data_IF_093716205535
#
_entry.id   IF_093716205535
#
_cell.length_a   1.000
_cell.length_b   1.000
_cell.length_c   1.000
_cell.angle_alpha   90.00
_cell.angle_beta   90.00
_cell.angle_gamma   90.00
#
_symmetry.space_group_name_H-M   'P 1'
#
loop_
_entity.id
_entity.type
_entity.pdbx_description
1 polymer ?
#
# COMPACT_ATOMS: atom_id res chain seq x y z
N UNK A 1 -1.49 21.85 -12.47
CA UNK A 1 -0.39 21.34 -13.26
C UNK A 1 -0.18 19.88 -13.18
N UNK A 2 -0.51 19.26 -14.58
CA UNK A 2 -0.49 17.84 -14.56
C UNK A 2 1.13 17.49 -14.25
N UNK A 3 0.47 15.81 -13.05
CA UNK A 3 1.31 15.37 -12.51
C UNK A 3 1.94 14.73 -14.18
N UNK A 4 3.38 14.77 -13.96
CA UNK A 4 4.11 13.99 -15.10
C UNK A 4 4.12 12.71 -14.82
N UNK A 5 3.46 11.88 -15.88
CA UNK A 5 2.87 10.30 -16.50
C UNK A 5 4.69 9.98 -15.80
N UNK A 6 4.54 8.54 -15.34
CA UNK A 6 5.51 7.73 -15.24
C UNK A 6 5.10 6.45 -15.38
N UNK A 7 6.37 5.73 -16.03
CA UNK A 7 6.21 4.36 -16.55
C UNK A 7 4.99 3.46 -15.33
N UNK A 8 4.63 3.83 -14.86
CA UNK A 8 3.81 3.22 -14.00
C UNK A 8 2.26 4.21 -13.78
N UNK A 9 1.87 4.76 -14.04
CA UNK A 9 0.64 5.58 -14.15
C UNK A 9 -0.18 4.55 -14.89
N UNK A 10 0.13 4.37 -16.17
CA UNK A 10 -1.19 3.65 -16.72
C UNK A 10 -1.51 1.81 -15.80
N UNK A 11 -0.81 1.39 -16.02
CA UNK A 11 -0.66 0.06 -14.47
C UNK A 11 -1.71 0.42 -13.18
N UNK A 12 -1.56 1.71 -12.65
CA UNK A 12 -2.00 2.44 -11.22
C UNK A 12 -3.62 2.71 -11.62
N UNK A 13 -3.44 3.40 -12.73
CA UNK A 13 -4.63 3.60 -13.32
C UNK A 13 -5.85 2.76 -13.81
N UNK A 14 -5.17 1.41 -14.46
CA UNK A 14 -5.78 0.38 -14.61
C UNK A 14 -5.99 -0.56 -13.44
N UNK A 15 -4.89 -0.58 -12.59
CA UNK A 15 -5.90 -1.19 -11.18
C UNK A 15 -6.48 -0.69 -10.20
N UNK A 16 -6.24 1.08 -10.52
CA UNK A 16 -7.80 1.45 -9.80
C UNK A 16 -9.26 0.96 -10.67
N UNK A 17 -9.03 1.13 -11.76
CA UNK A 17 -10.14 1.25 -12.67
C UNK A 17 -10.85 -0.82 -12.37
N UNK A 18 -10.14 -1.96 -12.25
CA UNK A 18 -10.79 -3.11 -12.22
C UNK A 18 -10.70 -3.33 -10.84
N UNK A 19 -10.12 -2.51 -9.62
CA UNK A 19 -10.36 -2.88 -7.84
C UNK A 19 -10.40 -1.56 -7.76
N UNK A 20 -11.86 -0.88 -7.66
CA UNK A 20 -12.09 -0.06 -7.48
C UNK A 20 -12.23 0.49 -5.72
N UNK A 21 -12.24 -0.91 -4.71
CA UNK A 21 -12.21 -0.87 -3.58
C UNK A 21 -10.75 -0.70 -3.28
N UNK A 22 -10.00 -0.14 -3.87
CA UNK A 22 -8.06 -0.09 -3.71
C UNK A 22 -7.78 1.40 -4.50
N UNK A 23 -7.58 2.19 -3.68
CA UNK A 23 -7.00 3.48 -4.24
C UNK A 23 -5.50 3.78 -4.59
N UNK A 24 -4.92 3.78 -5.47
CA UNK A 24 -3.67 4.36 -5.72
C UNK A 24 -2.89 5.76 -5.83
N UNK A 25 -2.38 6.46 -5.59
CA UNK A 25 -2.17 7.86 -5.58
C UNK A 25 -0.22 7.68 -6.28
N UNK A 26 0.03 7.97 -7.18
CA UNK A 26 1.57 8.30 -7.56
C UNK A 26 1.83 9.89 -7.27
N UNK A 27 2.63 9.95 -6.02
CA UNK A 27 3.22 11.57 -5.45
C UNK A 27 4.60 11.85 -6.74
N UNK A 28 4.16 12.83 -6.99
CA UNK A 28 5.16 14.09 -7.55
C UNK A 28 6.45 14.14 -6.46
N UNK A 29 7.57 14.34 -7.10
CA UNK A 29 8.77 14.38 -6.85
C UNK A 29 8.79 15.72 -5.42
N UNK A 30 8.14 16.56 -5.57
CA UNK A 30 7.97 17.79 -4.62
C UNK A 30 7.15 17.36 -3.76
N UNK A 31 5.96 15.95 -4.22
CA UNK A 31 5.11 16.05 -2.82
C UNK A 31 5.41 15.18 -1.28
N UNK A 32 5.06 15.40 0.00
CA UNK A 32 5.27 14.80 0.93
C UNK A 32 4.89 13.72 0.87
N UNK A 33 5.26 12.60 1.63
CA UNK A 33 4.95 10.82 1.67
C UNK A 33 3.72 11.31 2.93
N UNK A 34 2.54 11.00 2.60
CA UNK A 34 1.59 11.20 3.70
C UNK A 34 1.86 10.53 5.09
N UNK A 35 1.67 11.01 6.13
CA UNK A 35 1.89 10.65 7.25
C UNK A 35 0.78 11.01 8.51
N UNK A 36 0.30 10.43 9.41
CA UNK A 36 -1.12 10.37 10.76
C UNK A 36 -2.38 10.58 10.07
N UNK A 37 -3.56 10.62 10.50
CA UNK A 37 -4.72 10.99 10.22
C UNK A 37 -4.79 9.55 9.81
N UNK A 38 -4.46 8.21 10.24
CA UNK A 38 -4.64 7.17 9.81
C UNK A 38 -3.70 6.53 8.02
N UNK A 39 -2.95 7.28 8.01
CA UNK A 39 -1.55 7.50 7.17
C UNK A 39 -0.84 6.29 7.87
N UNK A 40 0.05 5.24 7.47
CA UNK A 40 0.98 4.57 8.05
C UNK A 40 1.80 4.07 6.93
N UNK A 41 3.34 4.67 7.41
CA UNK A 41 4.42 4.47 6.28
C UNK A 41 5.10 2.60 6.35
N UNK A 42 5.39 2.37 4.98
CA UNK A 42 5.65 0.75 5.27
C UNK A 42 7.47 0.98 6.40
N UNK A 43 7.80 1.50 6.10
CA UNK A 43 8.79 1.91 6.99
C UNK A 43 8.50 1.99 8.29
N UNK A 44 7.80 2.62 8.69
CA UNK A 44 6.92 2.49 10.72
C UNK A 44 6.09 1.17 11.07
N UNK A 45 5.68 0.67 9.70
CA UNK A 45 4.97 -0.52 10.06
C UNK A 45 6.37 -1.95 10.32
N UNK A 46 7.10 -1.49 9.95
CA UNK A 46 8.75 -2.28 9.52
C UNK A 46 9.36 -2.08 11.20
N UNK A 47 9.71 -0.87 11.08
CA UNK A 47 10.32 -0.69 12.78
C UNK A 47 9.46 -1.46 13.28
N UNK A 48 8.41 -1.53 13.63
CA UNK A 48 7.35 -1.66 14.73
C UNK A 48 7.09 -0.65 16.02
N UNK A 49 6.66 -1.18 17.20
CA UNK A 49 6.53 0.48 17.61
C UNK A 49 4.66 0.63 17.87
N UNK A 50 4.80 1.92 18.20
CA UNK A 50 3.24 2.09 17.95
C UNK A 50 2.30 2.85 17.44
N UNK A 51 3.22 2.75 15.87
CA UNK A 51 2.05 3.13 14.92
C UNK A 51 1.69 1.40 14.59
N UNK A 52 2.79 0.61 14.27
CA UNK A 52 2.67 -0.95 14.17
C UNK A 52 1.19 -1.30 15.55
N UNK A 53 1.23 -1.14 16.63
CA UNK A 53 0.10 -1.32 17.52
C UNK A 53 -0.76 -0.78 17.53
N UNK A 54 -0.92 0.63 17.17
CA UNK A 54 -2.33 1.10 16.30
C UNK A 54 -2.52 0.70 15.38
N UNK A 55 -1.85 0.49 13.86
CA UNK A 55 -2.76 -0.37 13.00
C UNK A 55 -2.88 -1.79 13.14
N UNK A 56 -2.85 -2.20 14.15
CA UNK A 56 -2.98 -3.87 14.65
C UNK A 56 -4.14 -3.97 15.74
N UNK A 57 -4.66 -2.75 16.26
CA UNK A 57 -5.42 -2.53 17.05
C UNK A 57 -7.23 -2.54 16.56
N UNK A 58 -6.92 -2.49 15.14
CA UNK A 58 -8.18 -2.28 14.68
C UNK A 58 -8.43 -3.89 14.11
N UNK A 59 -7.61 -4.92 13.74
CA UNK A 59 -7.73 -6.63 13.87
C UNK A 59 -8.65 -6.59 14.78
N UNK A 60 -7.39 -6.32 16.00
CA UNK A 60 -7.81 -6.86 17.65
C UNK A 60 -9.36 -6.12 18.21
N UNK A 61 -10.27 -5.32 17.78
CA UNK A 61 -11.22 -4.71 18.01
C UNK A 61 -11.75 -4.93 16.93
N UNK A 62 -11.76 -5.60 15.70
CA UNK A 62 -12.56 -6.49 14.80
C UNK A 62 -12.98 -7.74 15.14
N UNK A 63 -11.91 -8.68 15.51
CA UNK A 63 -11.67 -10.12 16.08
C UNK A 63 -13.01 -9.78 17.40
N UNK A 64 -12.44 -8.90 18.11
CA UNK A 64 -13.47 -9.16 19.51
C UNK A 64 -15.05 -9.00 19.58
N UNK A 65 -15.13 -7.92 18.18
CA UNK A 65 -16.74 -7.60 18.08
C UNK A 65 -17.10 -9.12 17.51
N UNK A 66 -16.39 -9.38 16.54
CA UNK A 66 -16.71 -10.31 15.33
C UNK A 66 -17.52 -11.69 16.22
N UNK A 67 -16.13 -12.25 17.03
CA UNK A 67 -16.24 -13.49 17.40
C UNK A 67 -16.43 -13.61 19.15
N UNK A 68 -16.73 -12.73 19.83
CA UNK A 68 -16.72 -12.21 21.23
C UNK A 68 -15.64 -12.80 22.10
N UNK A 69 -14.35 -12.86 21.39
CA UNK A 69 -13.17 -13.43 22.16
C UNK A 69 -11.83 -12.60 21.81
N UNK A 70 -10.82 -12.01 22.10
CA UNK A 70 -9.68 -12.01 21.93
C UNK A 70 -8.70 -12.68 20.96
N UNK A 71 -8.13 -12.81 19.80
CA UNK A 71 -7.42 -13.62 19.06
C UNK A 71 -5.87 -13.64 20.25
N UNK A 72 -5.17 -14.10 19.65
CA UNK A 72 -3.31 -13.91 20.35
C UNK A 72 -3.25 -13.31 19.53
N UNK A 73 -2.08 -12.16 19.63
CA UNK A 73 -1.26 -11.57 19.21
C UNK A 73 -0.61 -12.08 17.67
N UNK A 74 -0.14 -13.09 17.64
CA UNK A 74 0.33 -13.55 16.56
C UNK A 74 -0.82 -13.40 15.14
N UNK A 75 -1.91 -13.98 15.94
CA UNK A 75 -3.19 -13.99 14.54
C UNK A 75 -3.46 -12.20 14.44
N UNK A 76 -3.53 -11.75 15.20
CA UNK A 76 -4.04 -10.22 14.74
C UNK A 76 -2.45 -9.99 13.73
N UNK A 77 -1.24 -9.99 14.21
CA UNK A 77 -0.07 -9.68 13.49
C UNK A 77 -0.47 -9.72 12.17
N UNK A 78 -0.42 -11.55 11.70
CA UNK A 78 -0.38 -11.81 10.42
C UNK A 78 -2.02 -11.50 9.73
N UNK A 79 -3.31 -10.82 10.85
CA UNK A 79 -4.38 -10.08 9.59
C UNK A 79 -3.64 -9.10 9.31
N UNK A 80 -2.90 -8.14 10.14
CA UNK A 80 -2.39 -6.88 9.85
C UNK A 80 -1.20 -7.08 8.49
N UNK A 81 -0.74 -7.76 8.48
CA UNK A 81 0.47 -8.20 7.98
C UNK A 81 0.05 -8.70 5.98
N UNK A 82 -1.72 -9.64 6.22
CA UNK A 82 -2.13 -9.66 5.32
C UNK A 82 -2.67 -8.41 4.58
N UNK A 83 -3.17 -7.63 5.22
CA UNK A 83 -3.94 -6.23 4.65
C UNK A 83 -3.43 -5.55 4.56
N UNK A 84 -1.53 -5.60 5.05
CA UNK A 84 -0.76 -4.45 4.23
C UNK A 84 -0.43 -5.20 2.57
N UNK A 85 -0.02 -6.19 3.00
CA UNK A 85 1.37 -6.75 2.12
C UNK A 85 0.21 -7.31 0.82
N UNK A 86 -1.40 -7.49 0.71
CA UNK A 86 -2.17 -8.25 -0.30
C UNK A 86 -2.01 -6.51 -1.32
N UNK A 87 -2.20 -5.53 -1.17
CA UNK A 87 -2.37 -4.44 -1.77
C UNK A 87 -0.96 -3.73 -1.82
N UNK A 88 0.11 -4.17 -1.43
CA UNK A 88 1.47 -3.63 -1.70
C UNK A 88 2.26 -4.71 -3.00
N UNK A 89 1.44 -5.61 -2.67
CA UNK A 89 1.94 -6.58 -4.03
C UNK A 89 1.23 -6.13 -5.25
N UNK A 90 -0.14 -6.01 -5.20
CA UNK A 90 -0.45 -4.99 -6.48
C UNK A 90 0.46 -3.72 -6.90
N UNK A 91 0.74 -3.37 -6.41
CA UNK A 91 2.11 -1.92 -6.42
C UNK A 91 3.23 -2.42 -7.45
N UNK A 92 3.73 -3.88 -7.26
CA UNK A 92 4.70 -4.31 -8.53
C UNK A 92 4.35 -5.87 -8.85
N UNK A 93 3.11 -6.24 -8.47
CA UNK A 93 3.02 -7.13 -9.83
C UNK A 93 2.01 -6.38 -10.78
N UNK A 94 1.26 -5.30 -10.70
CA UNK A 94 0.62 -5.09 -11.81
C UNK A 94 1.35 -4.68 -12.86
N UNK A 95 2.16 -3.24 -12.85
CA UNK A 95 3.50 -2.78 -13.67
C UNK A 95 4.13 -4.11 -14.14
N UNK A 96 4.56 -4.94 -13.47
CA UNK A 96 5.49 -6.60 -13.93
C UNK A 96 4.14 -7.00 -15.08
N UNK A 97 2.88 -7.20 -14.96
CA UNK A 97 2.00 -7.85 -15.69
C UNK A 97 1.55 -7.35 -17.03
N UNK A 98 1.38 -6.01 -16.94
CA UNK A 98 1.16 -4.87 -17.87
C UNK A 98 1.79 -4.61 -18.68
N UNK A 99 2.85 -4.08 -17.82
CA UNK A 99 3.89 -3.44 -18.86
C UNK A 99 5.30 -3.82 -18.49
N UNK A 100 5.89 -4.90 -18.20
CA UNK A 100 6.96 -5.34 -17.94
C UNK A 100 8.09 -4.40 -16.97
N UNK A 101 7.43 -3.24 -16.27
CA UNK A 101 8.12 -2.62 -15.44
C UNK A 101 8.27 -3.07 -13.77
N UNK A 102 9.22 -3.35 -13.45
CA UNK A 102 9.28 -3.56 -11.74
C UNK A 102 9.44 -2.36 -11.19
N UNK A 103 8.88 -1.87 -10.07
CA UNK A 103 8.83 -0.47 -9.55
C UNK A 103 9.98 -0.89 -8.58
N UNK A 104 10.83 -0.23 -7.69
CA UNK A 104 11.52 0.00 -6.66
C UNK A 104 10.68 1.14 -5.60
N UNK A 105 10.13 0.45 -4.61
CA UNK A 105 9.25 1.32 -3.54
C UNK A 105 9.86 1.49 -2.46
N UNK A 106 11.24 2.56 -2.09
CA UNK A 106 11.68 2.75 -0.80
C UNK A 106 10.77 2.67 0.19
N UNK A 107 10.72 1.70 1.43
CA UNK A 107 9.70 1.57 2.15
C UNK A 107 9.50 2.79 3.17
N UNK A 108 10.19 4.30 3.08
CA UNK A 108 9.89 5.58 3.34
C UNK A 108 8.99 5.93 2.36
N UNK A 109 8.51 5.78 1.24
CA UNK A 109 7.95 6.23 0.30
C UNK A 109 6.65 5.40 -0.39
N UNK A 110 6.29 4.76 0.65
CA UNK A 110 5.16 3.94 0.62
C UNK A 110 4.21 4.28 1.48
N UNK A 111 2.80 4.98 1.76
CA UNK A 111 2.29 4.93 3.02
C UNK A 111 1.01 4.42 2.47
N UNK A 112 0.32 3.97 3.56
CA UNK A 112 -0.96 3.46 3.77
C UNK A 112 -2.36 3.70 4.57
N UNK A 113 -3.42 3.90 4.41
CA UNK A 113 -4.38 4.23 5.09
C UNK A 113 -5.75 3.13 4.80
N UNK A 114 -5.52 2.48 5.58
CA UNK A 114 -6.51 1.20 5.96
C UNK A 114 -8.43 1.85 5.75
N UNK A 115 -7.76 3.14 6.40
CA UNK A 115 -9.43 3.82 7.12
C UNK A 115 -9.90 4.36 6.04
N UNK A 116 -9.15 5.03 4.81
CA UNK A 116 -10.13 5.88 3.93
C UNK A 116 -11.58 5.46 3.59
N UNK A 117 -12.48 6.29 3.74
CA UNK A 117 -14.07 5.85 3.36
C UNK A 117 -14.25 5.52 1.96
N UNK A 118 -15.15 4.78 1.80
CA UNK A 118 -15.69 3.93 0.32
C UNK A 118 -14.55 3.66 -0.35
N UNK A 119 -13.10 3.32 0.42
CA UNK A 119 -11.95 2.37 0.07
C UNK A 119 -12.18 0.91 0.85
N UNK A 120 -12.78 -0.09 0.74
CA UNK A 120 -12.38 -1.55 1.69
C UNK A 120 -11.23 -1.91 1.58
N UNK A 121 -10.38 -1.69 0.81
CA UNK A 121 -9.17 -2.27 1.13
C UNK A 121 -8.07 -0.92 1.18
N UNK A 122 -8.28 0.18 1.94
CA UNK A 122 -7.55 1.52 1.52
C UNK A 122 -7.43 2.19 0.55
N UNK A 123 -6.40 3.25 0.88
CA UNK A 123 -5.64 4.18 -0.12
C UNK A 123 -4.13 4.18 -0.26
N UNK A 124 -3.41 3.96 -1.19
CA UNK A 124 -1.66 3.84 -1.05
C UNK A 124 -1.47 5.28 -1.53
N UNK A 125 -0.41 5.57 -0.82
CA UNK A 125 0.58 6.88 -1.66
C UNK A 125 1.69 6.51 -1.96
N UNK A 126 2.80 6.04 -2.70
CA UNK A 126 3.76 5.86 -3.47
C UNK A 126 4.35 6.93 -4.28
N UNK A 127 6.03 6.65 -4.42
CA UNK A 127 6.86 7.34 -4.86
C UNK A 127 7.60 6.50 -5.13
N UNK A 128 7.88 5.73 -6.97
CA UNK A 128 8.73 4.36 -6.67
C UNK A 128 10.13 5.82 -7.31
N UNK A 129 11.32 5.16 -6.51
CA UNK A 129 12.78 5.92 -6.63
C UNK A 129 13.12 5.17 -8.01
N UNK A 130 13.02 4.09 -8.79
CA UNK A 130 13.13 3.71 -10.05
C UNK A 130 12.19 2.43 -10.63
N UNK A 131 12.38 2.36 -11.51
CA UNK A 131 11.93 0.42 -12.11
C UNK A 131 12.88 0.12 -12.98
N UNK A 132 12.55 -1.25 -13.04
CA UNK A 132 13.76 -2.34 -14.20
C UNK A 132 12.91 -3.25 -14.91
N UNK A 133 13.66 -2.74 -16.39
CA UNK A 133 12.84 -3.75 -17.28
C UNK A 133 13.12 -5.12 -17.37
N UNK A 134 12.07 -5.88 -17.99
CA UNK A 134 12.91 -7.88 -17.68
C UNK A 134 13.31 -7.90 -18.91
N UNK A 135 14.22 -8.90 -19.08
CA UNK A 135 15.23 -9.27 -19.67
C UNK A 135 14.60 -9.32 -21.16
N UNK A 136 15.33 -8.61 -22.37
CA UNK A 136 14.89 -7.88 -23.51
C UNK A 136 13.84 -7.27 -24.26
N UNK A 137 13.60 -6.46 -23.08
CA UNK A 137 12.69 -5.27 -23.02
C UNK A 137 13.55 -3.93 -23.29
N UNK A 138 13.08 -3.35 -24.28
CA UNK A 138 13.99 -1.39 -24.29
C UNK A 138 13.14 -1.12 -23.50
N UNK A 139 13.89 -0.23 -22.92
CA UNK A 139 13.71 0.59 -21.63
C UNK A 139 12.49 1.85 -22.33
#
# INVERSE_FOLDING_TARGET
MPVARTALTDAYARLSEVLPGLGVTELAAAEEVPSGDGWVTAASLAAGGTELAAFLARDEAQVLRDYGRRARPDVIASFGLHRYAWPACLLITVPWFLHRRVPRHPAAQVSYDRTAAGLPLGRMAVRAASFACLPGDPA
#
